data_IF_229437262433
#
_entry.id   IF_229437262433
#
_cell.length_a   1.000
_cell.length_b   1.000
_cell.length_c   1.000
_cell.angle_alpha   90.00
_cell.angle_beta   90.00
_cell.angle_gamma   90.00
#
_symmetry.space_group_name_H-M   'P 1'
#
loop_
_entity.id
_entity.type
_entity.pdbx_description
1 polymer ?
#
# COMPACT_ATOMS: atom_id res chain seq x y z
N UNK A 1 17.90 20.57 -22.85
CA UNK A 1 17.32 19.66 -24.20
C UNK A 1 16.04 19.00 -23.83
N UNK A 2 15.06 19.58 -23.68
CA UNK A 2 13.54 18.82 -22.69
C UNK A 2 13.54 17.94 -23.72
N UNK A 3 13.96 16.39 -23.69
CA UNK A 3 13.14 15.51 -24.27
C UNK A 3 11.49 14.78 -23.81
N UNK A 4 10.59 14.99 -24.44
CA UNK A 4 9.07 14.53 -24.63
C UNK A 4 8.73 13.95 -23.12
N UNK A 5 8.12 14.00 -22.75
CA UNK A 5 7.33 13.60 -21.32
C UNK A 5 7.48 12.40 -21.51
N UNK A 6 6.70 11.52 -23.23
CA UNK A 6 7.00 10.08 -23.61
C UNK A 6 7.94 9.49 -23.59
N UNK A 7 9.25 10.13 -23.72
CA UNK A 7 10.60 9.88 -24.21
C UNK A 7 10.96 8.64 -23.02
N UNK A 8 11.88 7.70 -23.99
CA UNK A 8 12.03 6.30 -22.36
C UNK A 8 13.69 7.03 -22.36
N UNK A 9 13.60 7.48 -20.79
CA UNK A 9 14.89 7.71 -19.95
C UNK A 9 16.06 6.44 -19.45
N UNK A 10 16.99 6.85 -19.87
CA UNK A 10 18.52 6.15 -19.10
C UNK A 10 18.69 6.25 -18.18
N UNK A 11 19.94 5.37 -17.12
CA UNK A 11 19.44 5.10 -15.78
C UNK A 11 20.34 5.79 -15.30
N UNK A 12 21.17 6.63 -16.11
CA UNK A 12 22.03 7.79 -15.76
C UNK A 12 20.71 9.31 -15.56
N UNK A 13 20.05 9.54 -16.82
CA UNK A 13 18.89 10.62 -16.61
C UNK A 13 18.16 10.66 -15.47
N UNK A 14 17.97 9.43 -14.84
CA UNK A 14 16.84 8.94 -13.99
C UNK A 14 17.27 9.37 -12.63
N UNK A 15 18.44 8.83 -12.81
CA UNK A 15 19.17 9.14 -11.43
C UNK A 15 19.27 10.60 -10.96
N UNK A 16 19.50 11.09 -11.94
CA UNK A 16 19.74 12.98 -12.36
C UNK A 16 18.93 13.68 -11.60
N UNK A 17 17.17 13.40 -12.41
CA UNK A 17 16.40 13.89 -12.12
C UNK A 17 15.45 13.60 -10.58
N UNK A 18 16.24 12.38 -10.48
CA UNK A 18 15.73 11.72 -8.59
C UNK A 18 16.61 12.02 -7.96
N UNK A 19 17.45 12.89 -8.12
CA UNK A 19 18.94 13.15 -7.44
C UNK A 19 18.90 12.17 -6.10
N UNK A 20 19.44 10.95 -7.10
CA UNK A 20 19.26 9.55 -6.45
C UNK A 20 21.22 9.03 -7.61
N UNK A 21 21.76 8.19 -6.48
CA UNK A 21 22.89 7.36 -7.47
C UNK A 21 22.29 6.21 -8.23
N UNK A 22 22.58 6.09 -9.26
CA UNK A 22 22.39 4.60 -10.34
C UNK A 22 22.13 3.49 -9.72
N UNK A 23 23.50 3.14 -8.62
CA UNK A 23 23.27 2.13 -8.06
C UNK A 23 22.20 1.96 -7.17
N UNK A 24 21.67 2.76 -6.54
CA UNK A 24 20.01 2.47 -5.58
C UNK A 24 18.87 2.49 -6.84
N UNK A 25 19.20 2.85 -8.00
CA UNK A 25 17.62 2.54 -8.92
C UNK A 25 18.01 1.14 -9.30
N UNK A 26 19.29 0.59 -9.81
CA UNK A 26 19.96 -1.02 -9.94
C UNK A 26 19.22 -2.22 -8.56
N UNK A 27 19.54 -1.25 -7.10
CA UNK A 27 18.85 -1.99 -6.28
C UNK A 27 17.19 -2.25 -5.88
N UNK A 28 16.54 -0.74 -6.38
CA UNK A 28 15.19 -1.03 -6.64
C UNK A 28 14.97 -1.60 -7.70
N UNK A 29 14.84 -1.62 -8.99
CA UNK A 29 15.05 -3.14 -9.63
C UNK A 29 14.33 -4.60 -9.70
N UNK A 30 15.66 -4.80 -8.17
CA UNK A 30 15.54 -6.07 -7.50
C UNK A 30 14.63 -6.15 -6.53
N UNK A 31 13.95 -5.57 -6.20
CA UNK A 31 12.96 -5.44 -5.18
C UNK A 31 11.86 -4.82 -5.46
N UNK A 32 11.43 -4.15 -6.61
CA UNK A 32 9.89 -3.34 -7.02
C UNK A 32 9.54 -4.20 -8.30
N UNK A 33 8.90 -5.60 -8.68
CA UNK A 33 8.75 -6.45 -9.56
C UNK A 33 8.39 -5.74 -10.76
N UNK A 34 7.80 -4.18 -9.96
CA UNK A 34 6.87 -3.65 -11.23
C UNK A 34 7.88 -2.70 -12.03
N UNK A 35 8.57 -2.24 -11.63
CA UNK A 35 9.77 -1.61 -12.60
C UNK A 35 10.72 -2.66 -13.42
N UNK A 36 10.17 -2.44 -14.47
CA UNK A 36 11.48 -3.42 -15.92
C UNK A 36 11.90 -2.83 -16.53
N UNK A 37 13.03 -2.38 -16.51
CA UNK A 37 13.86 -1.47 -17.54
C UNK A 37 13.94 -2.22 -18.80
N UNK A 38 13.94 -1.67 -20.12
CA UNK A 38 14.04 -2.40 -21.18
C UNK A 38 15.67 -2.38 -21.58
N UNK A 39 16.41 -3.54 -21.49
CA UNK A 39 17.61 -4.36 -22.47
C UNK A 39 17.86 -3.92 -23.52
N UNK A 40 18.65 -2.52 -24.24
CA UNK A 40 18.70 -2.65 -25.45
C UNK A 40 20.63 -3.55 -25.39
N UNK A 41 20.31 -3.44 -26.81
CA UNK A 41 22.27 -3.81 -27.04
C UNK A 41 22.97 -2.99 -26.54
N UNK A 42 23.94 -3.66 -25.85
CA UNK A 42 24.97 -3.37 -25.09
C UNK A 42 24.59 -3.27 -23.75
N UNK A 43 23.99 -3.52 -23.14
CA UNK A 43 23.68 -3.63 -21.65
C UNK A 43 22.64 -2.46 -20.79
N UNK A 44 22.83 -1.61 -21.90
CA UNK A 44 22.40 0.03 -21.10
C UNK A 44 20.52 -0.24 -20.98
N UNK A 45 20.01 0.21 -19.97
CA UNK A 45 18.79 0.21 -19.19
C UNK A 45 17.81 1.62 -19.92
N UNK A 46 17.06 1.59 -20.23
CA UNK A 46 15.81 2.20 -20.38
C UNK A 46 14.33 2.26 -19.84
N UNK A 47 14.26 3.16 -19.51
CA UNK A 47 13.09 3.21 -18.22
C UNK A 47 12.11 3.85 -19.34
N UNK A 48 10.75 3.51 -19.01
CA UNK A 48 9.07 4.08 -19.51
C UNK A 48 9.06 5.07 -18.65
N UNK A 49 8.23 6.06 -19.29
CA UNK A 49 7.74 7.11 -18.95
C UNK A 49 7.08 6.86 -16.90
N UNK A 50 5.95 6.18 -17.20
CA UNK A 50 5.35 5.23 -16.10
C UNK A 50 6.29 4.53 -15.09
N UNK A 51 7.48 4.03 -15.18
CA UNK A 51 8.31 3.46 -14.74
C UNK A 51 8.72 4.55 -13.68
N UNK A 52 9.09 6.00 -14.75
CA UNK A 52 10.44 6.95 -13.69
C UNK A 52 8.92 7.82 -13.07
N UNK A 53 7.99 7.58 -12.71
CA UNK A 53 6.81 8.06 -12.78
C UNK A 53 6.55 7.66 -11.06
N UNK A 54 6.80 5.98 -11.01
CA UNK A 54 6.60 5.34 -10.32
C UNK A 54 7.99 5.12 -9.68
N UNK A 55 9.15 5.51 -9.86
CA UNK A 55 10.21 5.94 -9.21
C UNK A 55 10.65 7.13 -8.57
N UNK A 56 9.55 7.75 -8.73
CA UNK A 56 9.43 8.83 -8.31
C UNK A 56 8.69 8.78 -6.74
N UNK A 57 7.62 8.24 -6.88
CA UNK A 57 6.80 7.96 -5.99
C UNK A 57 7.10 7.20 -4.91
N UNK A 58 8.04 6.02 -5.52
CA UNK A 58 8.83 5.35 -4.68
C UNK A 58 9.39 6.37 -3.61
N UNK A 59 10.35 6.83 -4.36
CA UNK A 59 11.37 8.08 -3.91
C UNK A 59 10.62 8.97 -2.62
N UNK A 60 9.72 9.51 -2.74
CA UNK A 60 9.00 10.23 -1.85
C UNK A 60 8.53 9.35 -0.70
N UNK A 61 7.99 8.05 -1.04
CA UNK A 61 7.63 7.17 0.45
C UNK A 61 8.59 6.72 1.00
N UNK A 62 9.63 6.69 0.49
CA UNK A 62 10.84 5.74 1.48
C UNK A 62 12.05 7.18 1.86
N UNK A 63 12.04 7.93 1.23
CA UNK A 63 12.87 9.56 1.82
C UNK A 63 12.06 10.13 2.16
N UNK A 64 11.32 10.97 1.97
CA UNK A 64 10.38 11.75 2.41
C UNK A 64 8.80 11.43 3.35
N UNK A 65 8.32 10.01 3.29
CA UNK A 65 7.72 10.13 4.36
C UNK A 65 7.76 8.74 4.82
N UNK A 66 9.15 8.19 4.86
CA UNK A 66 10.07 7.14 5.86
C UNK A 66 9.47 6.11 5.44
N UNK A 67 9.00 5.38 4.55
CA UNK A 67 8.46 3.88 4.48
C UNK A 67 9.50 3.36 3.94
N UNK A 68 9.34 1.84 5.09
CA UNK A 68 10.45 0.58 4.49
C UNK A 68 10.15 0.17 2.91
N UNK A 69 11.37 -0.63 2.58
CA UNK A 69 11.00 -0.99 0.75
C UNK A 69 10.09 -2.83 1.15
N UNK A 70 9.95 -2.87 2.03
CA UNK A 70 8.64 -3.69 2.63
C UNK A 70 7.48 -3.25 2.75
N UNK A 71 6.82 -2.36 3.41
CA UNK A 71 5.95 -1.05 3.27
C UNK A 71 5.56 -0.84 2.12
N UNK A 72 6.83 -0.39 1.29
CA UNK A 72 5.99 0.23 -0.32
C UNK A 72 6.19 -1.28 -1.08
N UNK A 73 6.52 -2.56 -0.89
CA UNK A 73 5.93 -3.69 -1.43
C UNK A 73 4.29 -4.28 -1.49
N UNK A 74 4.58 -4.01 0.32
CA UNK A 74 3.00 -4.27 0.49
C UNK A 74 1.82 -3.21 0.20
N UNK A 75 2.50 -1.78 -0.02
CA UNK A 75 1.12 -0.60 -0.87
C UNK A 75 1.49 -1.42 -2.36
N UNK A 76 2.29 -1.65 -2.84
CA UNK A 76 2.44 -2.04 -4.27
C UNK A 76 1.40 -3.73 -4.36
N UNK A 77 1.33 -4.59 -3.73
CA UNK A 77 0.40 -5.81 -3.45
C UNK A 77 -1.00 -5.30 -3.43
N UNK A 78 -1.22 -4.40 -2.26
CA UNK A 78 -3.06 -4.59 -2.10
C UNK A 78 -3.53 -3.00 -3.11
N UNK A 79 -2.67 -2.46 -3.79
CA UNK A 79 -2.61 -1.14 -4.63
C UNK A 79 -1.95 -1.48 -5.69
N UNK A 80 -2.59 -0.75 -6.85
CA UNK A 80 -2.33 -0.53 -8.26
C UNK A 80 -0.72 -0.10 -8.17
N UNK A 81 0.03 0.12 -8.94
CA UNK A 81 0.89 1.22 -9.53
C UNK A 81 0.70 2.48 -9.23
N UNK A 82 -0.41 3.04 -10.32
CA UNK A 82 -0.77 4.06 -10.28
C UNK A 82 -1.09 4.32 -8.77
N UNK A 83 -1.39 4.21 -7.74
CA UNK A 83 -1.50 4.65 -6.53
C UNK A 83 -0.62 5.08 -6.07
N UNK A 84 0.80 4.73 -6.29
CA UNK A 84 1.99 5.23 -5.91
C UNK A 84 2.06 6.52 -6.25
N UNK A 85 2.11 6.63 -8.02
CA UNK A 85 2.51 7.44 -8.63
C UNK A 85 1.27 8.86 -8.13
N UNK A 86 0.33 8.62 -7.92
CA UNK A 86 -0.56 9.41 -7.36
C UNK A 86 0.06 10.10 -5.96
N UNK A 87 0.54 9.18 -5.07
CA UNK A 87 0.96 9.39 -3.64
C UNK A 87 2.05 10.55 -3.70
N UNK A 88 2.95 9.97 -5.14
CA UNK A 88 4.40 11.02 -5.13
C UNK A 88 4.19 12.39 -5.73
N UNK A 89 2.90 12.69 -6.37
CA UNK A 89 2.15 13.67 -7.02
C UNK A 89 1.31 14.18 -5.93
N UNK A 90 1.17 14.08 -4.56
CA UNK A 90 0.29 14.18 -3.69
C UNK A 90 -1.41 14.73 -4.09
N UNK A 91 -1.80 13.36 -5.44
CA UNK A 91 -2.89 13.79 -5.65
C UNK A 91 -4.01 13.19 -5.32
N UNK A 92 -4.83 13.73 -4.07
CA UNK A 92 -5.34 13.47 -3.23
C UNK A 92 -6.94 13.08 -3.67
N UNK A 93 -7.00 13.44 -5.38
CA UNK A 93 -8.46 12.76 -5.87
C UNK A 93 -7.83 11.78 -6.47
N UNK A 94 -7.20 11.47 -7.05
CA UNK A 94 -6.31 10.54 -7.59
C UNK A 94 -6.33 9.35 -6.67
N UNK A 95 -5.89 9.57 -5.68
CA UNK A 95 -5.84 8.57 -4.28
C UNK A 95 -7.42 8.19 -3.98
N UNK A 96 -7.88 9.39 -3.70
CA UNK A 96 -9.46 8.84 -3.20
C UNK A 96 -10.28 8.17 -4.22
N UNK A 97 -10.30 8.49 -5.66
CA UNK A 97 -11.10 7.28 -7.07
C UNK A 97 -10.56 6.22 -6.87
N UNK A 98 -9.41 5.54 -6.29
CA UNK A 98 -8.86 4.48 -6.77
C UNK A 98 -9.23 4.19 -5.30
N UNK A 99 -9.15 4.57 -4.19
CA UNK A 99 -9.89 4.11 -3.06
C UNK A 99 -11.25 3.43 -2.98
N UNK A 100 -12.12 4.46 -3.54
CA UNK A 100 -13.76 4.31 -3.83
C UNK A 100 -13.56 3.24 -4.72
N UNK A 101 -13.02 3.40 -5.77
CA UNK A 101 -13.11 2.41 -6.91
C UNK A 101 -12.66 0.41 -6.08
N UNK A 102 -11.50 0.58 -5.09
CA UNK A 102 -11.69 -0.88 -4.76
C UNK A 102 -12.26 -1.13 -3.70
N UNK A 103 -13.06 0.00 -3.21
CA UNK A 103 -13.92 -0.42 -1.88
C UNK A 103 -15.79 -1.05 -2.92
N UNK A 104 -15.90 -0.59 -3.68
CA UNK A 104 -16.73 -0.73 -4.88
C UNK A 104 -16.58 -2.38 -4.98
N UNK A 105 -15.30 -2.24 -5.86
CA UNK A 105 -14.50 -3.81 -5.99
C UNK A 105 -14.89 -4.91 -4.98
N UNK A 106 -14.50 -4.40 -4.05
CA UNK A 106 -14.93 -5.68 -2.56
C UNK A 106 -16.34 -5.83 -2.46
N UNK A 107 -16.90 -5.11 -2.57
CA UNK A 107 -18.78 -4.77 -2.01
C UNK A 107 -19.06 -5.73 -2.97
N UNK A 108 -18.69 -5.56 -4.46
CA UNK A 108 -19.51 -6.26 -5.95
C UNK A 108 -18.78 -7.80 -5.34
N UNK A 109 -17.47 -8.33 -4.98
CA UNK A 109 -17.29 -9.50 -4.92
C UNK A 109 -17.70 -10.29 -3.58
N UNK A 110 -18.28 -9.43 -1.88
CA UNK A 110 -18.97 -10.13 -1.41
C UNK A 110 -20.38 -9.80 -1.68
N UNK A 111 -21.27 -9.36 -2.80
CA UNK A 111 -22.34 -9.77 -3.46
C UNK A 111 -22.18 -10.87 -3.58
N UNK A 112 -21.46 -11.14 -4.62
CA UNK A 112 -21.15 -12.30 -5.55
C UNK A 112 -21.02 -13.48 -5.20
N UNK A 113 -20.40 -13.50 -4.20
CA UNK A 113 -20.30 -14.41 -3.01
C UNK A 113 -21.32 -14.86 -2.36
N UNK A 114 -22.31 -13.96 -1.62
CA UNK A 114 -23.31 -14.02 -1.15
C UNK A 114 -24.26 -14.41 -2.02
N UNK A 115 -24.41 -14.43 -3.06
CA UNK A 115 -25.17 -15.07 -4.34
C UNK A 115 -25.15 -16.21 -4.60
N UNK A 116 -23.96 -16.74 -4.76
CA UNK A 116 -23.63 -18.04 -4.86
C UNK A 116 -23.82 -19.13 -3.69
N UNK A 117 -24.39 -18.35 -2.49
CA UNK A 117 -24.61 -19.59 -1.45
C UNK A 117 -25.99 -19.68 -1.24
N UNK A 118 -26.63 -18.45 -1.80
CA UNK A 118 -27.84 -18.71 -1.53
C UNK A 118 -29.05 -19.82 -2.84
N UNK A 119 -28.46 -20.37 -3.63
CA UNK A 119 -28.92 -21.70 -4.73
C UNK A 119 -28.50 -22.91 -3.96
N UNK A 120 -28.09 -23.29 -2.53
CA UNK A 120 -28.29 -24.63 -2.49
C UNK A 120 -28.88 -24.93 -1.12
N UNK A 121 -30.26 -25.65 -1.49
CA UNK A 121 -30.67 -26.71 -0.49
C UNK A 121 -31.81 -26.95 -1.60
N UNK A 122 -32.77 -28.18 -1.07
CA UNK A 122 -31.39 -29.57 -0.05
C UNK A 122 -31.88 -30.98 -0.74
N UNK A 123 -31.27 -31.93 -0.65
CA UNK A 123 -31.45 -33.93 -0.81
C UNK A 123 -31.07 -34.87 -0.48
N UNK A 124 -30.81 -34.71 1.26
CA UNK A 124 -30.88 -36.75 1.19
C UNK A 124 -29.63 -36.81 2.12
N UNK A 125 -29.68 -37.46 3.48
CA UNK A 125 -29.12 -38.12 4.11
C UNK A 125 -27.42 -38.27 4.42
N UNK A 126 -26.46 -38.35 5.47
CA UNK A 126 -27.26 -38.90 6.87
C UNK A 126 -26.27 -38.31 8.34
N UNK A 127 -26.52 -37.87 9.27
CA UNK A 127 -25.67 -37.96 10.45
C UNK A 127 -24.74 -38.49 10.37
N UNK A 128 -23.37 -38.69 11.57
CA UNK A 128 -23.53 -38.74 12.57
C UNK A 128 -22.54 -37.71 13.55
N UNK A 129 -23.33 -37.13 14.85
CA UNK A 129 -22.52 -36.61 15.84
C UNK A 129 -21.46 -37.58 17.09
N UNK A 130 -21.04 -37.32 17.93
CA UNK A 130 -20.55 -36.47 18.25
C UNK A 130 -19.10 -36.76 18.82
N UNK A 131 -18.11 -35.90 18.81
CA UNK A 131 -16.71 -35.43 20.01
C UNK A 131 -17.16 -34.08 20.70
N UNK A 132 -17.61 -33.92 21.61
CA UNK A 132 -17.15 -33.03 22.73
C UNK A 132 -15.62 -32.96 23.26
N UNK A 133 -15.54 -31.78 23.24
CA UNK A 133 -14.90 -31.03 24.79
C UNK A 133 -14.13 -29.58 24.18
N UNK A 134 -14.48 -28.87 24.45
CA UNK A 134 -14.52 -27.56 25.51
C UNK A 134 -13.20 -26.85 25.59
N UNK A 135 -14.03 -25.58 25.49
CA UNK A 135 -12.75 -24.15 26.77
C UNK A 135 -12.40 -23.96 25.35
N UNK A 136 -12.65 -21.96 25.68
CA UNK A 136 -12.05 -21.18 25.03
C UNK A 136 -13.09 -20.10 24.27
N UNK A 137 -14.26 -19.89 24.51
CA UNK A 137 -14.80 -18.68 25.59
C UNK A 137 -14.53 -17.30 24.58
N UNK A 138 -15.23 -16.84 24.27
CA UNK A 138 -15.30 -15.23 23.81
C UNK A 138 -14.66 -14.32 23.95
N UNK A 139 -13.76 -14.14 23.16
CA UNK A 139 -12.56 -12.31 22.97
C UNK A 139 -13.05 -11.71 21.95
N UNK A 140 -13.58 -11.22 21.06
CA UNK A 140 -14.13 -10.24 21.15
C UNK A 140 -13.29 -9.43 20.00
N UNK A 141 -13.80 -9.20 18.90
CA UNK A 141 -13.81 -7.98 18.07
C UNK A 141 -12.61 -7.16 18.15
N UNK A 142 -11.49 -7.28 17.76
CA UNK A 142 -10.35 -6.08 17.65
C UNK A 142 -9.69 -6.17 16.29
N UNK A 143 -10.45 -5.75 15.30
CA UNK A 143 -9.72 -5.35 14.02
C UNK A 143 -9.15 -3.77 13.80
N UNK A 144 -7.91 -3.59 14.07
CA UNK A 144 -6.98 -2.74 14.27
C UNK A 144 -5.97 -2.62 13.24
N UNK A 145 -5.18 -1.94 12.77
CA UNK A 145 -4.09 -1.66 12.06
C UNK A 145 -2.93 -2.24 12.35
N UNK A 146 -2.33 -2.92 11.55
CA UNK A 146 -1.11 -3.59 11.53
C UNK A 146 -0.01 -2.71 11.61
N UNK A 147 0.79 -2.47 12.45
CA UNK A 147 2.27 -1.41 12.56
C UNK A 147 3.53 -1.76 11.64
N UNK A 148 4.17 -1.11 11.73
CA UNK A 148 5.09 -0.98 10.16
C UNK A 148 6.20 -2.61 10.70
N UNK A 149 6.47 -3.14 11.79
CA UNK A 149 7.34 -4.28 11.86
C UNK A 149 6.65 -5.48 11.55
N UNK A 150 5.52 -5.90 11.47
CA UNK A 150 5.05 -6.47 11.41
C UNK A 150 3.87 -7.14 12.64
N UNK A 151 4.66 -6.55 13.77
CA UNK A 151 3.74 -6.89 15.21
C UNK A 151 2.92 -5.75 15.25
N UNK A 152 1.87 -6.52 15.98
CA UNK A 152 0.87 -5.60 16.47
C UNK A 152 1.31 -4.68 17.50
N UNK A 153 0.69 -3.60 17.60
CA UNK A 153 1.52 -3.05 19.33
C UNK A 153 1.08 -3.62 19.94
N UNK A 154 1.31 -4.08 21.11
CA UNK A 154 1.46 -4.39 22.51
C UNK A 154 0.13 -3.73 22.78
N UNK A 155 -0.90 -3.53 23.82
CA UNK A 155 -1.82 -2.77 24.17
C UNK A 155 -1.47 -1.76 25.23
N UNK A 156 -0.03 -2.35 25.66
CA UNK A 156 0.61 -0.52 26.56
C UNK A 156 1.27 0.53 25.56
N UNK A 157 1.85 0.42 24.22
CA UNK A 157 2.08 0.56 22.90
C UNK A 157 0.89 1.37 22.14
N UNK A 158 -0.31 0.69 22.13
CA UNK A 158 -1.63 1.73 21.81
C UNK A 158 -2.09 2.77 23.03
N UNK A 159 -1.57 2.85 23.93
CA UNK A 159 -2.19 2.95 24.81
C UNK A 159 -1.94 4.40 24.88
N UNK A 160 -0.08 4.12 25.18
CA UNK A 160 1.15 5.52 24.72
C UNK A 160 1.01 6.03 23.66
N UNK A 161 0.49 5.76 22.29
CA UNK A 161 -0.08 6.19 21.16
C UNK A 161 -1.02 6.89 21.12
N UNK A 162 -2.19 6.55 21.82
CA UNK A 162 -3.69 6.79 22.01
C UNK A 162 -3.50 8.44 23.04
N UNK A 163 -2.68 8.34 24.22
CA UNK A 163 -2.67 9.36 24.87
C UNK A 163 -1.30 10.32 23.77
N UNK A 164 -0.45 10.41 23.41
CA UNK A 164 0.38 11.18 22.91
C UNK A 164 -0.49 12.07 21.43
N UNK A 165 -1.38 10.73 20.95
CA UNK A 165 -2.54 11.81 19.49
C UNK A 165 -3.52 12.53 20.57
N UNK A 166 -4.11 12.21 21.75
CA UNK A 166 -4.86 13.31 22.39
C UNK A 166 -3.98 14.43 23.08
N UNK A 167 -2.57 14.48 23.30
CA UNK A 167 -2.20 15.61 23.54
C UNK A 167 -1.73 16.53 22.63
N UNK A 168 -1.46 15.69 21.17
CA UNK A 168 -1.27 16.52 20.01
C UNK A 168 -2.79 17.29 19.69
N UNK A 169 -3.86 16.42 19.74
CA UNK A 169 -4.95 17.03 19.24
C UNK A 169 -5.35 18.35 20.13
N UNK A 170 -4.95 18.54 21.56
CA UNK A 170 -5.21 19.40 22.52
C UNK A 170 -4.09 20.49 22.40
N UNK A 171 -3.02 20.22 21.67
CA UNK A 171 -1.88 21.02 21.87
C UNK A 171 -3.08 22.19 20.37
N UNK A 172 -3.15 21.57 19.79
CA UNK A 172 -3.88 21.83 18.36
C UNK A 172 -4.95 22.66 18.60
N UNK A 173 -5.87 22.47 19.60
CA UNK A 173 -6.97 22.83 19.96
C UNK A 173 -6.57 24.17 20.84
N UNK A 174 -5.66 24.50 21.29
CA UNK A 174 -5.38 25.54 22.23
C UNK A 174 -4.61 26.29 21.38
N UNK A 175 -3.71 26.15 20.07
CA UNK A 175 -3.43 26.74 18.91
C UNK A 175 -4.38 27.92 18.17
N UNK A 176 -5.52 26.90 17.49
CA UNK A 176 -6.27 27.26 17.27
C UNK A 176 -7.77 28.16 17.71
N UNK A 177 -7.35 28.61 19.03
CA UNK A 177 -7.94 29.20 19.88
C UNK A 177 -7.67 30.81 19.96
N UNK A 178 -6.08 30.77 20.03
CA UNK A 178 -5.11 32.08 19.66
C UNK A 178 -5.19 32.63 18.64
N UNK A 179 -5.60 32.07 17.37
CA UNK A 179 -5.70 32.50 16.17
C UNK A 179 -6.68 33.51 16.02
#
# INVERSE_FOLDING_TARGET
>A
MDKSPDAFRTISEVAEALDLPQHVLRFWETRFTQIKPMKRGGGRRYYRPLDVELLKGIRHLLYDQGYTIKGVQRLLRENNAQFIIALGNGDVQAMEAITRQRQAAAEKRTAEEAADSEMALPSGIKAPQPARKLFGLLKGEEDGPIGADGKRPSKDNRSLLQEALFDLLECKRLLDQVR
#
